data_IF_124231788780
#
_entry.id   IF_124231788780
#
_cell.length_a   1.000
_cell.length_b   1.000
_cell.length_c   1.000
_cell.angle_alpha   90.00
_cell.angle_beta   90.00
_cell.angle_gamma   90.00
#
_symmetry.space_group_name_H-M   'P 1'
#
loop_
_entity.id
_entity.type
_entity.pdbx_description
1 polymer ?
#
# COMPACT_ATOMS: atom_id res chain seq x y z
N UNK A 1 37.41 21.27 -43.42
CA UNK A 1 38.11 21.39 -41.70
C UNK A 1 36.92 21.48 -40.84
N UNK A 2 35.54 21.80 -41.47
CA UNK A 2 34.44 21.81 -41.18
C UNK A 2 33.61 21.12 -40.55
N UNK A 3 33.53 19.69 -41.30
CA UNK A 3 32.87 18.25 -41.13
C UNK A 3 33.15 18.05 -39.82
N UNK A 4 34.93 18.11 -39.46
CA UNK A 4 35.06 17.80 -37.76
C UNK A 4 34.43 18.08 -36.63
N UNK A 5 33.70 19.43 -36.86
CA UNK A 5 33.46 20.02 -35.66
C UNK A 5 31.95 19.85 -35.38
N UNK A 6 31.29 19.80 -36.62
CA UNK A 6 29.72 19.55 -36.79
C UNK A 6 29.64 17.75 -35.88
N UNK A 7 30.55 17.20 -36.04
CA UNK A 7 30.52 15.58 -35.59
C UNK A 7 30.51 15.44 -34.30
N UNK A 8 31.75 16.99 -33.87
CA UNK A 8 32.06 16.66 -32.28
C UNK A 8 30.83 17.73 -31.69
N UNK A 9 30.24 17.96 -32.34
CA UNK A 9 29.34 18.94 -31.41
C UNK A 9 28.11 18.08 -31.10
N UNK A 10 27.99 17.51 -32.03
CA UNK A 10 26.71 16.26 -32.14
C UNK A 10 27.41 15.45 -31.19
N UNK A 11 28.27 14.49 -31.17
CA UNK A 11 28.34 13.65 -30.29
C UNK A 11 28.38 14.14 -28.61
N UNK A 12 29.11 15.78 -28.72
CA UNK A 12 28.83 16.30 -26.84
C UNK A 12 27.01 16.77 -26.55
N UNK A 13 26.61 17.01 -27.76
CA UNK A 13 24.86 17.13 -27.01
C UNK A 13 24.25 15.84 -26.86
N UNK A 14 24.24 14.12 -27.66
CA UNK A 14 23.67 12.87 -27.54
C UNK A 14 24.57 13.17 -26.31
N UNK A 15 25.32 12.83 -25.72
CA UNK A 15 26.48 12.74 -24.34
C UNK A 15 25.97 13.19 -23.02
N UNK A 16 25.36 14.78 -23.75
CA UNK A 16 24.60 15.55 -22.13
C UNK A 16 23.34 14.70 -21.85
N UNK A 17 22.71 14.86 -23.09
CA UNK A 17 21.26 13.88 -23.10
C UNK A 17 21.41 12.71 -22.45
N UNK A 18 22.09 11.69 -22.73
CA UNK A 18 22.47 10.28 -21.94
C UNK A 18 22.87 10.71 -20.20
N UNK A 19 23.35 11.71 -19.79
CA UNK A 19 23.56 12.05 -18.69
C UNK A 19 21.96 12.29 -17.55
N UNK A 20 21.21 12.86 -18.39
CA UNK A 20 20.15 13.60 -17.78
C UNK A 20 18.55 12.22 -17.67
N UNK A 21 19.14 11.16 -18.02
CA UNK A 21 18.48 10.27 -17.97
C UNK A 21 18.54 9.43 -16.49
N UNK A 22 17.35 9.35 -15.96
CA UNK A 22 16.72 8.61 -14.76
C UNK A 22 17.67 9.20 -13.05
N UNK A 23 17.40 10.10 -12.62
CA UNK A 23 18.06 9.97 -11.57
C UNK A 23 16.76 9.10 -10.59
N UNK A 24 17.02 7.40 -10.39
CA UNK A 24 16.70 7.06 -9.46
C UNK A 24 16.78 7.97 -8.30
N UNK A 25 15.84 8.28 -7.78
CA UNK A 25 15.83 8.67 -6.12
C UNK A 25 15.28 7.67 -5.18
N UNK A 26 16.10 6.53 -4.67
CA UNK A 26 15.78 5.99 -3.86
C UNK A 26 15.80 6.64 -2.85
N UNK A 27 13.80 6.76 -2.91
CA UNK A 27 13.12 7.03 -1.63
C UNK A 27 13.51 5.88 -0.90
N UNK A 28 14.54 6.39 0.53
CA UNK A 28 14.38 5.93 1.44
C UNK A 28 13.04 5.46 2.38
N UNK A 29 12.65 4.70 2.72
CA UNK A 29 12.01 3.86 2.85
C UNK A 29 12.14 4.74 4.44
N UNK A 30 11.22 5.82 4.73
CA UNK A 30 11.40 5.97 6.06
C UNK A 30 10.55 4.81 6.89
N UNK A 31 11.43 4.08 8.01
CA UNK A 31 10.72 2.78 8.27
C UNK A 31 10.07 3.60 9.79
N UNK A 32 8.78 3.40 9.79
CA UNK A 32 8.26 4.36 11.46
C UNK A 32 8.91 3.36 12.02
N UNK A 33 9.45 3.37 13.00
CA UNK A 33 10.01 2.98 14.34
C UNK A 33 8.88 3.08 15.71
N UNK A 34 8.34 1.98 15.98
CA UNK A 34 7.60 1.65 16.99
C UNK A 34 8.75 0.50 18.15
N UNK A 35 7.79 1.13 19.55
CA UNK A 35 8.64 -0.09 21.00
C UNK A 35 8.17 -1.67 20.28
N UNK A 36 6.82 -1.49 20.19
CA UNK A 36 6.15 -3.29 19.94
C UNK A 36 5.27 -3.29 18.96
N UNK A 37 5.38 -3.99 18.01
CA UNK A 37 4.13 -4.21 16.88
C UNK A 37 3.73 -5.92 17.58
N UNK A 38 1.86 -5.89 17.82
CA UNK A 38 1.41 -6.69 18.58
C UNK A 38 0.36 -7.02 17.21
N UNK A 39 -0.29 -8.45 17.04
CA UNK A 39 -1.00 -8.94 15.71
C UNK A 39 -2.16 -9.91 16.68
N UNK A 40 -3.26 -9.24 16.25
CA UNK A 40 -4.49 -10.19 16.46
C UNK A 40 -4.37 -11.74 16.05
N UNK A 41 -4.73 -12.84 16.79
CA UNK A 41 -5.12 -13.85 16.18
C UNK A 41 -5.54 -14.23 15.25
N UNK A 42 -6.06 -13.43 14.38
CA UNK A 42 -6.70 -13.82 13.34
C UNK A 42 -5.98 -13.10 11.67
N UNK A 43 -4.91 -12.46 12.06
CA UNK A 43 -4.10 -12.31 11.22
C UNK A 43 -2.84 -12.56 10.40
N UNK A 44 -3.42 -12.50 8.94
CA UNK A 44 -2.43 -13.22 8.23
C UNK A 44 -0.95 -12.79 8.31
N UNK A 45 0.06 -13.84 8.03
CA UNK A 45 1.25 -13.68 8.41
C UNK A 45 2.05 -12.98 7.25
N UNK A 46 1.03 -13.42 5.80
CA UNK A 46 1.35 -12.59 4.58
C UNK A 46 1.20 -10.93 4.94
N UNK A 47 0.27 -10.56 5.45
CA UNK A 47 -0.07 -8.77 6.11
C UNK A 47 0.66 -8.76 6.94
N UNK A 48 1.05 -9.22 8.04
CA UNK A 48 2.38 -9.10 9.22
C UNK A 48 3.23 -8.36 7.69
N UNK A 49 3.90 -9.56 7.35
CA UNK A 49 5.43 -9.48 6.47
C UNK A 49 5.03 -7.66 5.59
N UNK A 50 3.99 -7.21 5.30
CA UNK A 50 3.73 -6.46 4.55
C UNK A 50 3.87 -5.24 5.77
N UNK A 51 2.98 -5.50 6.79
CA UNK A 51 3.42 -3.99 7.37
C UNK A 51 5.02 -4.20 8.38
N UNK A 52 5.36 -4.97 8.18
CA UNK A 52 6.94 -5.09 8.91
C UNK A 52 8.05 -4.42 7.44
N UNK A 53 7.08 -3.95 6.48
CA UNK A 53 7.88 -3.09 5.80
C UNK A 53 7.95 -1.33 5.52
N UNK A 54 7.02 -1.32 6.78
CA UNK A 54 7.04 0.15 6.78
C UNK A 54 6.83 0.60 8.26
N UNK A 55 6.43 -0.44 9.26
CA UNK A 55 7.23 -0.23 10.32
C UNK A 55 8.07 -1.09 10.85
N UNK A 56 9.08 -0.89 12.19
CA UNK A 56 10.18 -1.82 12.57
C UNK A 56 9.90 -1.49 14.17
N UNK A 57 10.68 -2.25 14.59
CA UNK A 57 10.65 -2.22 16.51
C UNK A 57 12.15 -2.37 16.25
N UNK A 58 12.06 -0.99 17.09
CA UNK A 58 13.36 -0.38 17.89
C UNK A 58 12.93 0.66 18.93
N UNK A 59 14.41 1.35 19.33
CA UNK A 59 14.45 2.23 20.26
C UNK A 59 13.16 3.82 20.19
N UNK A 60 12.30 3.31 19.59
CA UNK A 60 11.20 4.43 19.24
C UNK A 60 11.64 5.86 20.56
N UNK A 61 11.76 7.22 20.16
CA UNK A 61 12.06 8.06 21.14
C UNK A 61 10.42 8.28 22.09
N UNK A 62 9.09 7.88 21.43
CA UNK A 62 8.17 7.92 21.97
C UNK A 62 7.29 6.85 22.59
N UNK A 63 7.90 5.97 22.44
CA UNK A 63 7.64 4.23 23.08
C UNK A 63 6.24 4.38 22.84
N UNK A 64 6.05 4.50 21.18
CA UNK A 64 4.47 4.41 20.57
C UNK A 64 4.21 2.46 20.62
N UNK A 65 3.40 1.97 20.97
CA UNK A 65 3.15 0.61 20.41
C UNK A 65 2.02 0.39 19.48
N UNK A 66 1.72 -0.28 18.44
CA UNK A 66 0.90 -0.83 17.83
C UNK A 66 0.88 -1.93 17.65
N UNK A 67 -0.67 -1.81 18.14
CA UNK A 67 -1.97 -3.74 18.12
C UNK A 67 -2.62 -3.07 16.86
N UNK A 68 -2.51 -4.17 15.68
CA UNK A 68 -3.08 -4.63 14.63
C UNK A 68 -4.23 -5.28 15.25
N UNK A 69 -5.58 -5.27 15.81
CA UNK A 69 -6.62 -5.92 15.94
C UNK A 69 -7.04 -7.15 14.79
N UNK A 70 -7.32 -6.32 13.93
CA UNK A 70 -8.05 -7.35 12.66
C UNK A 70 -8.09 -6.69 11.63
N UNK A 71 -7.91 -7.26 10.47
CA UNK A 71 -7.76 -7.02 8.52
C UNK A 71 -9.26 -8.17 8.27
N UNK A 72 -10.05 -7.44 7.92
CA UNK A 72 -11.41 -8.52 7.29
C UNK A 72 -11.29 -7.49 5.97
N UNK A 73 -11.66 -8.77 4.52
CA UNK A 73 -11.94 -8.32 3.32
C UNK A 73 -13.57 -8.69 3.28
N UNK A 74 -15.02 -7.97 2.60
CA UNK A 74 -15.48 -8.42 2.17
C UNK A 74 -15.91 -8.24 0.74
N UNK A 75 -17.02 -9.23 0.02
CA UNK A 75 -17.21 -9.14 -1.21
C UNK A 75 -19.00 -8.43 -1.23
N UNK A 76 -19.18 -7.36 -2.34
CA UNK A 76 -20.53 -7.42 -2.13
C UNK A 76 -20.54 -7.44 -3.90
N UNK A 77 -21.55 -7.91 -4.27
CA UNK A 77 -21.77 -8.21 -5.78
C UNK A 77 -22.71 -7.31 -5.98
N UNK A 78 -22.83 -6.49 -7.28
CA UNK A 78 -23.53 -5.33 -7.80
C UNK A 78 -23.95 -6.17 -8.98
N UNK A 79 -25.52 -5.64 -9.24
CA UNK A 79 -26.54 -6.40 -10.15
C UNK A 79 -27.11 -5.30 -11.35
N UNK A 80 -27.12 -5.41 -12.42
CA UNK A 80 -27.81 -4.87 -13.43
C UNK A 80 -28.98 -4.49 -13.45
N UNK A 81 -29.95 -5.24 -12.70
CA UNK A 81 -31.50 -5.10 -12.63
C UNK A 81 -31.99 -6.47 -11.79
N UNK A 82 -33.24 -6.56 -11.31
CA UNK A 82 -34.15 -7.67 -10.80
C UNK A 82 -33.91 -8.86 -11.01
N UNK A 83 -33.35 -9.21 -12.27
CA UNK A 83 -33.12 -10.64 -13.10
C UNK A 83 -31.50 -10.29 -14.11
N UNK A 84 -30.86 -9.41 -13.79
CA UNK A 84 -29.67 -9.64 -13.75
C UNK A 84 -28.58 -9.95 -13.34
N UNK A 85 -27.72 -11.16 -14.12
CA UNK A 85 -25.89 -11.10 -13.37
C UNK A 85 -25.36 -10.02 -13.33
N UNK A 86 -24.42 -10.43 -11.91
CA UNK A 86 -23.83 -9.53 -11.41
C UNK A 86 -22.67 -8.93 -12.18
N UNK A 87 -22.65 -7.52 -12.53
CA UNK A 87 -21.46 -6.95 -13.38
C UNK A 87 -20.19 -6.59 -12.91
N UNK A 88 -20.68 -6.12 -11.61
CA UNK A 88 -18.70 -5.85 -10.77
C UNK A 88 -19.22 -6.56 -9.13
N UNK A 89 -18.31 -6.61 -8.96
CA UNK A 89 -17.61 -7.35 -7.49
C UNK A 89 -16.94 -6.13 -6.81
N UNK A 90 -17.17 -5.43 -5.84
CA UNK A 90 -16.91 -4.22 -4.87
C UNK A 90 -16.06 -5.05 -3.63
N UNK A 91 -15.19 -4.88 -3.33
CA UNK A 91 -14.32 -5.71 -2.33
C UNK A 91 -13.98 -4.72 -1.34
N UNK A 92 -14.38 -4.82 -0.21
CA UNK A 92 -14.01 -3.54 1.15
C UNK A 92 -12.87 -4.25 2.14
N UNK A 93 -11.99 -3.75 2.25
CA UNK A 93 -11.03 -3.67 3.34
C UNK A 93 -11.35 -3.34 4.72
N UNK A 94 -11.36 -3.63 5.98
CA UNK A 94 -11.30 -3.18 7.02
C UNK A 94 -10.01 -3.13 7.78
N UNK A 95 -9.79 -2.46 8.73
CA UNK A 95 -8.40 -2.74 9.82
C UNK A 95 -8.90 -1.86 10.85
N UNK A 96 -8.90 -2.84 11.88
CA UNK A 96 -9.12 -2.52 13.43
C UNK A 96 -7.76 -2.31 13.97
N UNK A 97 -7.20 -0.70 14.81
CA UNK A 97 -5.83 -0.73 14.97
C UNK A 97 -6.30 -0.16 16.80
N UNK A 98 -4.81 -0.06 17.16
CA UNK A 98 -4.78 0.88 18.53
C UNK A 98 -3.27 1.23 18.08
N UNK A 99 -3.06 2.18 18.40
CA UNK A 99 -1.98 2.92 18.92
C UNK A 99 -1.61 3.47 20.73
N UNK A 100 -0.73 2.91 21.58
CA UNK A 100 -0.79 3.10 22.70
C UNK A 100 0.89 3.34 23.31
N UNK A 101 0.83 4.26 24.07
CA UNK A 101 1.78 4.39 25.11
C UNK A 101 1.38 4.76 26.54
N UNK A 102 2.37 5.50 27.43
CA UNK A 102 1.87 6.08 28.63
C UNK A 102 0.89 6.93 28.47
N UNK A 103 0.79 8.02 27.47
CA UNK A 103 0.24 9.05 27.22
C UNK A 103 -1.15 9.02 26.42
N UNK A 104 -0.65 8.26 25.33
CA UNK A 104 -1.61 8.11 23.85
C UNK A 104 -2.35 6.54 24.46
N UNK A 105 -3.60 6.80 23.67
CA UNK A 105 -4.69 5.73 23.52
C UNK A 105 -5.17 6.13 22.35
N UNK A 106 -5.05 5.93 21.56
CA UNK A 106 -6.24 6.46 19.64
C UNK A 106 -6.08 4.50 19.12
N UNK A 107 -7.67 4.20 19.31
CA UNK A 107 -8.27 3.25 18.73
C UNK A 107 -9.17 4.20 17.07
N UNK A 108 -8.62 3.17 16.06
CA UNK A 108 -9.46 3.36 15.10
C UNK A 108 -9.80 2.03 14.33
N UNK A 109 -10.21 2.27 13.02
CA UNK A 109 -10.99 1.27 12.15
C UNK A 109 -10.69 2.41 10.97
N UNK A 110 -10.12 1.90 9.79
CA UNK A 110 -9.72 2.43 8.57
C UNK A 110 -10.14 1.56 7.72
N UNK A 111 -10.89 1.98 6.35
CA UNK A 111 -11.70 1.03 5.68
C UNK A 111 -10.68 1.95 4.03
N UNK A 112 -11.09 0.80 3.02
CA UNK A 112 -11.07 0.85 1.54
C UNK A 112 -11.74 0.22 1.12
N UNK A 113 -12.33 0.03 -0.17
CA UNK A 113 -12.67 -0.43 -1.37
C UNK A 113 -12.18 -0.80 -2.40
N UNK A 114 -12.42 -1.38 -3.26
CA UNK A 114 -12.05 -1.63 -4.88
C UNK A 114 -13.13 -2.59 -5.73
N UNK A 115 -12.87 -1.79 -6.95
CA UNK A 115 -14.22 -2.84 -7.94
C UNK A 115 -13.61 -3.63 -9.18
N UNK A 116 -13.79 -5.04 -9.13
CA UNK A 116 -13.60 -5.20 -10.20
C UNK A 116 -14.62 -5.85 -11.16
N UNK A 117 -14.67 -6.00 -12.71
CA UNK A 117 -16.03 -6.54 -13.35
C UNK A 117 -16.00 -7.49 -13.27
N UNK A 118 -16.99 -8.10 -13.18
CA UNK A 118 -17.20 -10.06 -13.17
C UNK A 118 -16.71 -10.33 -14.39
N UNK A 119 -16.75 -11.71 -14.76
CA UNK A 119 -16.07 -12.31 -15.73
C UNK A 119 -16.77 -13.68 -15.93
N UNK A 120 -17.89 -13.82 -16.30
CA UNK A 120 -18.25 -14.84 -16.41
C UNK A 120 -17.53 -15.58 -17.54
N UNK A 121 -17.54 -15.57 -18.39
CA UNK A 121 -16.42 -16.54 -19.32
C UNK A 121 -15.43 -16.73 -18.84
N UNK A 122 -14.37 -16.26 -17.76
CA UNK A 122 -13.28 -16.97 -17.36
C UNK A 122 -12.94 -16.46 -15.48
N UNK A 123 -13.66 -17.48 -14.78
CA UNK A 123 -13.70 -17.90 -13.71
C UNK A 123 -12.34 -17.61 -12.96
N UNK A 124 -11.39 -17.68 -13.55
CA UNK A 124 -10.00 -18.20 -13.18
C UNK A 124 -9.47 -16.49 -13.24
N UNK A 125 -9.82 -15.96 -14.23
CA UNK A 125 -9.26 -14.35 -14.32
C UNK A 125 -9.77 -13.17 -13.24
N UNK A 126 -10.85 -13.76 -12.96
CA UNK A 126 -11.67 -13.35 -11.94
C UNK A 126 -11.58 -13.32 -10.83
N UNK A 127 -11.22 -14.83 -10.36
CA UNK A 127 -10.22 -14.76 -9.19
C UNK A 127 -8.46 -14.17 -8.57
N UNK A 128 -8.34 -14.13 -9.87
CA UNK A 128 -6.81 -13.25 -10.13
C UNK A 128 -6.60 -11.89 -9.71
N UNK A 129 -7.97 -11.32 -10.32
CA UNK A 129 -7.81 -10.30 -10.14
C UNK A 129 -8.53 -10.15 -8.99
N UNK A 130 -9.60 -10.95 -8.04
CA UNK A 130 -9.89 -10.19 -6.89
C UNK A 130 -8.50 -10.38 -5.89
N UNK A 131 -7.89 -11.64 -6.07
CA UNK A 131 -6.43 -11.33 -5.45
C UNK A 131 -5.68 -10.43 -5.28
N UNK A 132 -5.49 -10.30 -6.76
CA UNK A 132 -4.61 -8.78 -6.59
C UNK A 132 -5.45 -7.14 -6.21
N UNK A 133 -6.81 -7.28 -6.35
CA UNK A 133 -7.36 -5.55 -5.38
C UNK A 133 -7.19 -6.00 -3.92
N UNK A 134 -7.41 -7.33 -3.47
CA UNK A 134 -6.82 -7.72 -2.02
C UNK A 134 -5.42 -7.02 -1.71
N UNK A 135 -4.35 -7.16 -2.83
CA UNK A 135 -3.22 -6.98 -2.40
C UNK A 135 -3.13 -5.65 -2.09
N UNK A 136 -3.82 -4.51 -3.53
CA UNK A 136 -3.38 -3.24 -3.07
C UNK A 136 -4.56 -2.51 -2.07
N UNK A 137 -5.53 -3.44 -1.73
CA UNK A 137 -6.12 -2.85 -0.67
C UNK A 137 -5.26 -3.08 0.69
N UNK A 138 -5.01 -4.13 0.72
CA UNK A 138 -3.81 -3.83 1.69
C UNK A 138 -2.62 -3.00 2.11
N UNK A 139 -2.23 -2.86 1.03
CA UNK A 139 -1.36 -1.60 1.15
C UNK A 139 -2.02 -0.17 1.28
N UNK A 140 -3.33 0.33 0.42
CA UNK A 140 -3.79 1.22 0.93
C UNK A 140 -4.20 1.28 2.57
N UNK A 141 -4.59 0.11 3.16
CA UNK A 141 -4.69 0.35 4.75
C UNK A 141 -3.45 0.39 5.02
N UNK A 142 -2.40 0.15 4.70
CA UNK A 142 -0.98 0.31 5.61
C UNK A 142 -0.72 1.89 5.45
N UNK A 143 -1.12 2.48 4.23
CA UNK A 143 -0.98 3.67 4.01
C UNK A 143 -1.48 4.76 5.05
N UNK A 144 -2.85 4.25 4.91
CA UNK A 144 -3.47 5.11 5.69
C UNK A 144 -3.42 4.74 7.00
N UNK A 145 -2.75 3.41 7.46
CA UNK A 145 -2.02 3.60 9.04
C UNK A 145 -1.26 4.35 9.32
N UNK A 146 -0.03 4.60 8.33
CA UNK A 146 1.05 5.37 8.67
C UNK A 146 0.60 6.95 9.06
N UNK A 147 -0.64 7.54 7.51
CA UNK A 147 -1.42 9.00 8.07
C UNK A 147 -1.70 9.09 9.63
N UNK A 148 -2.08 8.00 10.47
CA UNK A 148 -2.72 7.88 11.34
C UNK A 148 -1.78 7.96 12.47
N UNK A 149 -0.49 6.82 12.46
CA UNK A 149 0.23 7.52 13.32
C UNK A 149 1.33 9.09 12.86
N UNK A 150 1.18 9.35 11.42
CA UNK A 150 1.85 11.17 11.78
C UNK A 150 0.75 11.79 12.57
N UNK A 151 -0.63 11.48 12.33
CA UNK A 151 -1.45 12.64 13.10
C UNK A 151 -1.20 12.37 14.84
N UNK A 152 -0.79 11.45 15.04
CA UNK A 152 0.27 11.10 16.51
C UNK A 152 1.36 12.28 17.46
N UNK A 153 1.86 12.22 15.94
CA UNK A 153 3.79 12.32 16.17
C UNK A 153 3.02 14.39 15.70
N UNK A 154 2.32 14.73 15.43
CA UNK A 154 1.94 16.07 14.71
C UNK A 154 1.72 16.77 16.64
#
# INVERSE_FOLDING_TARGET
MEQNKFNRDFLLLTAFFLITGCQYQWVEKNYIELQKIEYGSSIEDSFKNKTLKYFSTGSSKNNLNLKILNVKFKKKNFYGGPAARAKQIEIFGELEYIFFNSVVNKNGKLKTSGLIPVNEANPLSEMNAQKTIIEELEFELLEKLIEEYWLIES
#
